data_IF_768595874452
#
_entry.id   IF_768595874452
#
_cell.length_a   1.000
_cell.length_b   1.000
_cell.length_c   1.000
_cell.angle_alpha   90.00
_cell.angle_beta   90.00
_cell.angle_gamma   90.00
#
_symmetry.space_group_name_H-M   'P 1'
#
loop_
_entity.id
_entity.type
_entity.pdbx_description
1 polymer ?
#
# COMPACT_ATOMS: atom_id res chain seq x y z
N UNK A 1 6.41 23.41 45.46
CA UNK A 1 6.77 22.61 45.07
C UNK A 1 5.99 21.61 44.15
N UNK A 2 4.90 22.39 44.19
CA UNK A 2 3.67 21.30 43.28
C UNK A 2 4.51 22.21 41.87
N UNK A 3 5.10 22.36 41.15
CA UNK A 3 5.07 23.27 39.82
C UNK A 3 6.25 22.66 39.02
N UNK A 4 7.26 22.17 39.62
CA UNK A 4 8.20 21.07 38.81
C UNK A 4 7.93 19.77 38.41
N UNK A 5 7.43 19.30 39.14
CA UNK A 5 6.41 17.69 38.50
C UNK A 5 5.40 17.87 37.46
N UNK A 6 5.09 19.24 37.46
CA UNK A 6 4.12 19.67 36.10
C UNK A 6 4.99 20.01 34.72
N UNK A 7 6.36 20.68 35.15
CA UNK A 7 7.14 20.81 33.83
C UNK A 7 8.02 19.73 33.60
N UNK A 8 8.57 19.35 34.43
CA UNK A 8 9.31 17.87 34.04
C UNK A 8 8.51 17.04 33.19
N UNK A 9 6.78 16.79 33.70
CA UNK A 9 6.00 16.26 33.12
C UNK A 9 5.83 16.62 31.39
N UNK A 10 5.50 17.93 31.28
CA UNK A 10 5.28 18.61 30.20
C UNK A 10 6.48 18.55 29.14
N UNK A 11 7.93 18.34 29.76
CA UNK A 11 8.97 18.30 28.98
C UNK A 11 9.41 16.73 28.74
N UNK A 12 9.10 16.02 29.42
CA UNK A 12 9.28 14.84 29.00
C UNK A 12 7.93 14.42 28.21
N UNK A 13 6.96 15.04 28.06
CA UNK A 13 5.62 14.96 26.79
C UNK A 13 6.13 15.25 25.90
N UNK A 14 7.05 16.58 25.73
CA UNK A 14 7.54 16.84 24.39
C UNK A 14 8.53 16.07 23.72
N UNK A 15 9.20 15.99 24.84
CA UNK A 15 10.62 14.86 24.29
C UNK A 15 10.06 13.76 24.08
N UNK A 16 9.11 12.71 24.07
CA UNK A 16 8.31 11.23 24.09
C UNK A 16 7.81 11.68 22.76
N UNK A 17 7.21 12.78 22.43
CA UNK A 17 6.70 12.85 20.93
C UNK A 17 8.16 13.09 19.92
N UNK A 18 9.12 13.56 20.26
CA UNK A 18 10.15 13.19 19.22
C UNK A 18 10.51 12.13 18.98
N UNK A 19 10.15 10.93 19.98
CA UNK A 19 10.92 9.67 20.43
C UNK A 19 9.93 8.61 19.35
N UNK A 20 9.09 9.00 19.32
CA UNK A 20 7.82 7.89 18.72
C UNK A 20 8.17 7.84 17.62
N UNK A 21 8.27 6.53 17.57
CA UNK A 21 8.51 6.00 16.04
C UNK A 21 7.34 6.17 15.14
N UNK A 22 7.75 6.58 14.03
CA UNK A 22 6.43 7.28 12.91
C UNK A 22 5.92 5.85 12.58
N UNK A 23 4.43 6.23 13.33
CA UNK A 23 3.69 4.91 12.46
C UNK A 23 3.27 5.47 10.93
N UNK A 24 3.21 4.91 10.21
CA UNK A 24 2.56 4.91 8.73
C UNK A 24 1.79 3.81 8.44
N UNK A 25 0.77 4.12 7.33
CA UNK A 25 -0.13 3.07 7.31
C UNK A 25 -0.35 3.49 5.69
N UNK A 26 -0.33 2.46 5.24
CA UNK A 26 -0.57 2.28 3.57
C UNK A 26 -1.29 1.35 3.00
N UNK A 27 -1.94 1.67 1.98
CA UNK A 27 -2.45 0.71 1.27
C UNK A 27 -1.77 -0.01 -0.42
N UNK A 28 -1.71 -1.42 -0.59
CA UNK A 28 -2.01 -1.45 -1.74
C UNK A 28 -2.98 -2.15 -2.54
N UNK A 29 -3.13 -2.48 -3.60
CA UNK A 29 -4.12 -3.27 -4.38
C UNK A 29 -3.53 -4.01 -5.29
N UNK A 30 -3.94 -5.72 -5.27
CA UNK A 30 -3.88 -7.13 -5.92
C UNK A 30 -4.76 -7.03 -6.82
N UNK A 31 -4.80 -5.97 -8.19
CA UNK A 31 -5.55 -5.57 -9.03
C UNK A 31 -5.32 -7.12 -10.03
N UNK A 32 -6.53 -7.57 -10.48
CA UNK A 32 -6.82 -9.00 -10.85
C UNK A 32 -7.11 -8.81 -12.50
N UNK A 33 -6.90 -8.93 -13.78
CA UNK A 33 -7.04 -9.66 -14.73
C UNK A 33 -8.17 -10.67 -14.76
N UNK A 34 -8.98 -10.67 -16.31
CA UNK A 34 -9.90 -11.97 -16.29
C UNK A 34 -8.80 -13.46 -16.12
N UNK A 35 -7.83 -13.09 -16.44
CA UNK A 35 -6.72 -14.58 -16.24
C UNK A 35 -5.77 -14.82 -15.46
N UNK A 36 -6.73 -13.92 -14.29
CA UNK A 36 -6.26 -13.85 -12.75
C UNK A 36 -4.32 -13.62 -12.74
N UNK A 37 -3.77 -12.64 -13.51
CA UNK A 37 -2.59 -12.10 -13.61
C UNK A 37 -2.98 -10.67 -12.59
N UNK A 38 -1.64 -10.49 -11.97
CA UNK A 38 -1.51 -9.05 -11.38
C UNK A 38 -0.93 -8.01 -11.77
N UNK A 39 -1.81 -6.53 -11.63
CA UNK A 39 -1.33 -5.51 -12.14
C UNK A 39 0.32 -5.02 -10.91
N UNK A 40 0.91 -4.89 -11.76
CA UNK A 40 2.17 -4.44 -11.30
C UNK A 40 2.79 -2.97 -11.69
N UNK A 41 3.37 -1.89 -10.99
CA UNK A 41 3.62 -0.74 -11.71
C UNK A 41 5.35 -0.92 -11.65
N UNK A 42 5.51 -0.15 -12.35
CA UNK A 42 7.31 0.48 -12.16
C UNK A 42 7.45 2.08 -12.75
N UNK A 43 7.87 2.55 -11.53
CA UNK A 43 8.07 4.14 -10.99
C UNK A 43 9.48 4.54 -12.13
N UNK A 44 9.21 5.92 -12.51
CA UNK A 44 10.06 6.15 -13.44
C UNK A 44 11.50 6.70 -12.42
N UNK A 45 11.40 7.07 -10.91
CA UNK A 45 12.16 7.51 -10.39
C UNK A 45 13.00 6.65 -9.32
N UNK A 46 12.28 4.83 -9.08
CA UNK A 46 12.94 3.85 -8.46
C UNK A 46 12.82 2.83 -9.64
N UNK A 47 13.96 1.62 -9.64
CA UNK A 47 13.59 0.24 -9.89
C UNK A 47 12.93 -0.90 -9.18
N UNK A 48 12.69 -1.43 -9.97
CA UNK A 48 11.60 -2.81 -9.52
C UNK A 48 10.31 -2.28 -9.80
N UNK A 49 9.68 -3.27 -9.79
CA UNK A 49 8.29 -3.52 -10.05
C UNK A 49 7.35 -4.07 -8.51
N UNK A 50 6.24 -3.04 -8.40
CA UNK A 50 5.63 -3.26 -6.90
C UNK A 50 3.85 -3.11 -6.73
N UNK A 51 3.42 -3.85 -6.32
CA UNK A 51 1.80 -3.21 -6.15
C UNK A 51 1.64 -1.86 -6.11
N UNK A 52 0.28 -1.55 -7.15
CA UNK A 52 0.03 -0.21 -7.01
C UNK A 52 -0.86 0.51 -5.50
N UNK A 53 -0.24 1.14 -4.97
CA UNK A 53 -0.55 2.35 -4.02
C UNK A 53 0.26 2.93 -3.02
N UNK A 54 0.04 3.81 -2.26
CA UNK A 54 0.46 4.93 -1.48
C UNK A 54 0.55 5.27 -0.49
N UNK A 55 0.70 5.60 0.75
CA UNK A 55 0.55 6.18 1.83
C UNK A 55 -0.94 6.92 1.90
N UNK A 56 -1.63 6.56 3.28
CA UNK A 56 -3.00 7.31 3.60
C UNK A 56 -2.25 8.44 4.12
N UNK A 57 -3.50 8.94 3.58
CA UNK A 57 -3.45 10.93 3.79
C UNK A 57 -4.43 10.83 5.10
N UNK A 58 -4.16 12.11 6.07
CA UNK A 58 -5.18 12.54 6.98
C UNK A 58 -6.08 12.61 6.81
N UNK A 59 -7.41 12.08 7.20
CA UNK A 59 -8.63 12.41 7.05
C UNK A 59 -9.06 10.98 5.82
N UNK A 60 -8.40 10.65 5.51
CA UNK A 60 -8.55 9.98 4.30
C UNK A 60 -9.38 7.90 4.67
N UNK A 61 -10.23 7.84 4.08
CA UNK A 61 -10.40 6.40 4.01
C UNK A 61 -9.16 5.34 3.42
N UNK A 62 -9.42 3.87 4.13
CA UNK A 62 -8.03 3.16 3.52
C UNK A 62 -8.94 2.59 1.78
N UNK A 63 -10.27 3.28 1.62
CA UNK A 63 -10.88 2.54 0.37
C UNK A 63 -10.04 3.96 -0.24
N UNK A 64 -10.77 5.10 -0.02
CA UNK A 64 -10.00 6.19 -0.74
C UNK A 64 -8.77 6.30 -1.56
N UNK A 65 -8.15 5.87 -0.18
CA UNK A 65 -6.32 5.87 -0.10
C UNK A 65 -6.22 5.07 -1.44
N UNK A 66 -6.70 3.71 -1.43
CA UNK A 66 -6.70 2.91 -2.22
C UNK A 66 -6.93 3.27 -3.45
N UNK A 67 -8.34 3.80 -4.05
CA UNK A 67 -9.22 4.58 -5.29
C UNK A 67 -8.36 5.44 -5.81
N UNK A 68 -8.06 6.39 -5.05
CA UNK A 68 -6.90 7.28 -5.19
C UNK A 68 -5.65 7.22 -5.98
N UNK A 69 -5.04 5.92 -5.43
CA UNK A 69 -3.75 5.66 -5.69
C UNK A 69 -3.71 4.46 -6.72
N UNK A 70 -4.24 3.41 -6.99
CA UNK A 70 -5.45 3.26 -8.29
C UNK A 70 -5.03 4.15 -9.72
N UNK A 71 -6.18 5.44 -9.61
CA UNK A 71 -6.45 6.02 -10.24
C UNK A 71 -5.08 6.97 -10.77
N UNK A 72 -4.36 6.52 -9.47
CA UNK A 72 -3.16 7.89 -9.86
C UNK A 72 -1.98 6.92 -10.86
N UNK A 73 -1.57 5.77 -10.47
CA UNK A 73 -1.05 4.71 -10.95
C UNK A 73 -1.26 3.93 -11.59
N UNK A 74 -2.19 3.58 -11.60
CA UNK A 74 -2.85 2.85 -13.46
C UNK A 74 -4.03 3.15 -13.91
N UNK A 75 -4.23 4.29 -13.78
CA UNK A 75 -5.73 4.61 -14.42
C UNK A 75 -7.23 3.83 -14.19
N UNK A 76 -6.86 2.92 -13.10
CA UNK A 76 -8.24 2.00 -12.48
C UNK A 76 -9.04 2.54 -12.10
N UNK A 77 -10.32 2.85 -11.99
CA UNK A 77 -11.05 2.80 -11.43
C UNK A 77 -12.13 1.83 -10.91
N UNK A 78 -12.65 1.92 -9.52
CA UNK A 78 -13.09 1.27 -9.02
C UNK A 78 -14.66 1.21 -9.14
N UNK A 79 -15.48 0.00 -9.00
CA UNK A 79 -17.37 0.04 -8.42
C UNK A 79 -17.24 0.42 -6.92
N UNK A 80 -18.51 1.24 -7.25
CA UNK A 80 -18.69 1.57 -5.54
C UNK A 80 -19.16 -0.43 -4.63
N UNK A 81 -18.84 -1.06 -5.66
CA UNK A 81 -18.83 -2.27 -4.57
C UNK A 81 -17.92 -2.40 -3.46
N UNK A 82 -17.86 -2.82 -1.95
CA UNK A 82 -16.98 -2.77 -1.49
C UNK A 82 -15.81 -3.82 -1.42
N UNK A 83 -14.55 -3.59 -1.78
CA UNK A 83 -13.65 -4.16 -1.99
C UNK A 83 -12.98 -5.14 -0.97
N UNK A 84 -12.88 -6.45 -1.15
CA UNK A 84 -12.26 -7.30 0.15
C UNK A 84 -10.89 -7.23 0.35
N UNK A 85 -10.77 -6.78 1.95
CA UNK A 85 -9.21 -6.79 1.91
C UNK A 85 -8.84 -7.92 2.34
N UNK A 86 -7.29 -8.07 1.89
CA UNK A 86 -6.63 -9.30 1.92
C UNK A 86 -5.63 -9.71 3.27
N UNK A 87 -5.41 -8.78 3.78
CA UNK A 87 -4.69 -8.90 4.65
C UNK A 87 -4.22 -7.07 5.17
N UNK A 88 -3.46 -7.56 6.18
CA UNK A 88 -2.25 -6.16 7.08
C UNK A 88 -1.03 -6.77 7.02
N UNK A 89 -0.16 -5.66 6.85
CA UNK A 89 1.54 -6.66 6.63
C UNK A 89 2.04 -5.47 7.11
N UNK A 90 2.75 -5.73 8.44
CA UNK A 90 3.72 -4.97 9.33
C UNK A 90 5.22 -4.99 9.07
N UNK A 91 5.47 -3.88 9.07
CA UNK A 91 7.08 -3.67 9.07
C UNK A 91 7.54 -2.68 10.07
N UNK A 92 8.87 -3.12 11.06
CA UNK A 92 9.30 -2.38 12.14
C UNK A 92 10.75 -2.12 11.63
N UNK A 93 11.13 -1.57 10.45
CA UNK A 93 12.31 -1.10 10.35
C UNK A 93 12.78 0.57 10.71
N UNK A 94 14.19 0.76 10.87
CA UNK A 94 14.50 2.10 11.17
C UNK A 94 13.67 2.97 11.72
N UNK A 95 13.06 2.56 12.94
CA UNK A 95 12.24 2.93 13.84
C UNK A 95 10.80 3.88 13.26
N UNK A 96 10.54 3.22 11.89
CA UNK A 96 9.03 3.11 12.18
C UNK A 96 8.03 1.87 12.16
N UNK A 97 6.98 2.24 11.92
CA UNK A 97 6.07 1.21 12.33
C UNK A 97 5.17 1.36 11.29
N UNK A 98 5.69 0.72 10.12
CA UNK A 98 4.48 0.72 8.66
C UNK A 98 3.90 -0.61 8.71
N UNK A 99 2.24 -0.15 8.22
CA UNK A 99 0.77 -1.15 8.74
C UNK A 99 0.53 -0.87 7.12
N UNK A 100 0.63 -1.64 6.04
CA UNK A 100 0.37 -1.61 4.31
C UNK A 100 -1.16 -2.93 4.57
N UNK A 101 -2.19 -2.09 4.41
CA UNK A 101 -3.19 -3.24 4.09
C UNK A 101 -3.44 -3.54 2.36
N UNK A 102 -3.40 -4.14 2.38
CA UNK A 102 -3.24 -5.02 0.65
C UNK A 102 -5.07 -5.58 0.58
N UNK A 103 -5.97 -5.06 -0.38
CA UNK A 103 -6.44 -5.19 -0.73
C UNK A 103 -6.86 -5.96 -2.22
N UNK A 104 -7.99 -6.75 -2.48
CA UNK A 104 -8.15 -7.71 -3.16
C UNK A 104 -9.01 -6.97 -4.08
N UNK A 105 -8.73 -6.45 -5.75
CA UNK A 105 -10.09 -6.06 -6.82
C UNK A 105 -9.98 -6.79 -7.98
N UNK A 106 -10.86 -7.47 -8.12
CA UNK A 106 -11.34 -8.19 -9.42
C UNK A 106 -12.09 -7.35 -10.27
N UNK A 107 -13.49 -6.66 -9.75
CA UNK A 107 -13.88 -5.71 -10.60
C UNK A 107 -13.71 -4.21 -10.73
N UNK A 108 -13.09 -3.78 -11.95
CA UNK A 108 -12.24 -2.82 -12.66
C UNK A 108 -12.75 -2.31 -14.01
N UNK A 109 -12.35 -0.99 -13.98
CA UNK A 109 -12.41 -0.21 -14.95
C UNK A 109 -11.50 0.58 -15.84
N UNK A 110 -10.88 0.97 -16.83
CA UNK A 110 -9.89 1.87 -17.33
C UNK A 110 -10.64 3.39 -17.32
N UNK A 111 -10.27 4.39 -16.50
CA UNK A 111 -11.26 5.45 -16.94
C UNK A 111 -10.03 6.92 -16.75
N UNK A 112 -8.97 6.63 -16.62
CA UNK A 112 -7.98 8.38 -17.18
C UNK A 112 -6.64 7.20 -17.43
N UNK A 113 -5.99 8.58 -17.36
CA UNK A 113 -4.28 8.39 -17.98
C UNK A 113 -3.50 8.28 -16.36
N UNK A 114 -2.60 7.21 -16.58
CA UNK A 114 -1.32 7.46 -15.64
C UNK A 114 -0.70 8.29 -15.70
N UNK A 115 -0.33 9.04 -13.97
CA UNK A 115 0.25 9.64 -13.35
C UNK A 115 1.93 9.66 -14.64
N UNK A 116 2.79 10.86 -14.82
CA UNK A 116 4.24 10.93 -15.22
C UNK A 116 5.18 10.12 -14.14
N UNK A 117 4.09 9.38 -13.14
CA UNK A 117 5.26 9.66 -12.10
C UNK A 117 5.81 7.98 -12.37
N UNK A 118 4.45 7.09 -13.10
CA UNK A 118 4.72 5.41 -13.72
C UNK A 118 5.20 5.93 -14.97
N UNK A 119 6.26 4.92 -14.51
CA UNK A 119 6.90 4.57 -16.25
C UNK A 119 6.26 2.98 -17.00
N UNK A 120 5.72 2.37 -16.30
CA UNK A 120 5.41 0.95 -16.58
C UNK A 120 4.08 0.54 -15.70
N UNK A 121 2.88 0.18 -16.48
CA UNK A 121 1.77 -0.77 -15.83
C UNK A 121 1.92 -2.12 -16.70
N UNK A 122 1.58 -3.13 -16.18
CA UNK A 122 1.83 -4.41 -17.03
C UNK A 122 0.98 -5.50 -15.59
N UNK A 123 0.69 -6.38 -16.50
CA UNK A 123 -0.01 -7.87 -15.58
C UNK A 123 0.89 -9.23 -15.94
N UNK A 124 0.98 -9.63 -14.93
CA UNK A 124 1.87 -10.43 -14.71
C UNK A 124 1.21 -12.16 -13.96
N UNK A 125 1.76 -13.55 -14.38
CA UNK A 125 1.49 -14.40 -13.71
C UNK A 125 1.96 -14.28 -12.14
N UNK A 126 1.37 -15.00 -11.25
CA UNK A 126 2.01 -14.95 -9.81
C UNK A 126 2.92 -15.80 -9.73
N UNK A 127 3.02 -16.77 -10.43
CA UNK A 127 4.04 -17.83 -10.66
C UNK A 127 5.26 -17.26 -11.88
N UNK A 128 5.37 -16.03 -12.26
CA UNK A 128 5.79 -15.29 -13.28
C UNK A 128 5.92 -13.70 -13.79
N UNK A 129 6.36 -13.31 -12.10
CA UNK A 129 7.08 -12.11 -12.17
C UNK A 129 8.18 -11.63 -12.47
N UNK A 130 8.13 -10.63 -12.99
CA UNK A 130 9.43 -9.82 -13.90
C UNK A 130 10.52 -9.52 -12.53
N UNK A 131 11.63 -9.72 -13.26
CA UNK A 131 12.89 -9.29 -12.75
C UNK A 131 12.93 -7.94 -12.22
N UNK A 132 13.43 -8.47 -10.52
CA UNK A 132 13.28 -6.48 -9.97
C UNK A 132 12.06 -6.53 -9.04
N UNK A 133 11.03 -7.85 -9.19
CA UNK A 133 10.22 -7.43 -8.03
C UNK A 133 10.37 -7.05 -7.11
N UNK A 134 9.96 -6.54 -6.07
CA UNK A 134 10.58 -6.40 -4.77
C UNK A 134 9.79 -7.00 -3.81
N UNK A 135 10.84 -7.69 -3.07
CA UNK A 135 10.69 -8.75 -2.09
C UNK A 135 9.36 -8.60 -1.10
N UNK A 136 9.11 -7.59 -0.79
CA UNK A 136 7.42 -6.97 0.03
C UNK A 136 6.27 -7.50 -1.25
N UNK A 137 6.68 -6.96 -2.38
CA UNK A 137 5.39 -7.05 -3.25
C UNK A 137 5.30 -8.63 -3.24
N UNK A 138 6.24 -9.70 -3.83
CA UNK A 138 6.54 -11.24 -4.02
C UNK A 138 6.08 -11.95 -2.61
N UNK A 139 6.13 -11.54 -1.56
CA UNK A 139 6.03 -11.90 -0.01
C UNK A 139 4.22 -11.75 -0.43
N UNK A 140 3.46 -10.37 -0.36
CA UNK A 140 2.10 -10.07 -0.43
C UNK A 140 1.39 -11.15 -1.58
N UNK A 141 2.19 -11.11 -2.43
CA UNK A 141 1.41 -11.82 -3.82
C UNK A 141 1.11 -13.56 -3.70
N UNK A 142 2.43 -14.27 -2.83
CA UNK A 142 2.35 -15.37 -2.39
C UNK A 142 1.48 -15.74 -1.14
N UNK A 143 1.07 -14.68 -0.09
CA UNK A 143 0.24 -14.80 0.79
C UNK A 143 -1.10 -14.91 0.15
N UNK A 144 -1.10 -14.09 -0.90
CA UNK A 144 -2.87 -14.21 -1.58
C UNK A 144 -3.01 -15.99 -1.69
N UNK A 145 -2.02 -15.62 -2.69
CA UNK A 145 -2.11 -17.05 -3.91
C UNK A 145 -2.48 -18.48 -2.82
N UNK A 146 -2.22 -18.44 -1.55
CA UNK A 146 -2.45 -19.76 -0.88
C UNK A 146 -3.97 -19.64 -0.56
N UNK A 147 -4.67 -18.14 -0.32
CA UNK A 147 -6.34 -18.15 0.28
C UNK A 147 -7.16 -17.81 -1.31
N UNK A 148 -6.62 -17.45 -2.03
CA UNK A 148 -8.13 -17.09 -3.13
C UNK A 148 -7.55 -17.14 -4.13
N UNK A 149 -6.61 -18.09 -4.98
CA UNK A 149 -6.12 -18.19 -6.51
C UNK A 149 -6.46 -19.69 -6.86
N UNK A 150 -6.36 -20.20 -5.58
CA UNK A 150 -6.81 -22.49 -5.40
C UNK A 150 -8.76 -22.72 -5.29
N UNK A 151 -9.24 -21.33 -5.23
CA UNK A 151 -11.00 -20.81 -5.23
C UNK A 151 -11.53 -21.15 -6.37
#
# INVERSE_FOLDING_TARGET
>A
MSDLRGLLFRLYKRLSTFRRAKLTIGVRALVLDEENRICLVRHSYRDGWYLPGGGVKTGESLVDAMQRELREETGVELPETPQSVHGVFSSFREHKSDHIVVFVVKDWSISSSVSPEIAEVAFFASDDLPDGTSAATTRRIKAVSYTHLRA
#
